data_IF_792874469886
#
_entry.id   IF_792874469886
#
_cell.length_a   1.000
_cell.length_b   1.000
_cell.length_c   1.000
_cell.angle_alpha   90.00
_cell.angle_beta   90.00
_cell.angle_gamma   90.00
#
_symmetry.space_group_name_H-M   'P 1'
#
loop_
_entity.id
_entity.type
_entity.pdbx_description
1 polymer ?
#
# COMPACT_ATOMS: atom_id res chain seq x y z
N UNK A 1 19.51 6.48 14.54
CA UNK A 1 19.69 6.29 13.35
C UNK A 1 20.18 4.53 13.88
N UNK A 2 19.25 3.66 13.18
CA UNK A 2 19.53 1.96 13.40
C UNK A 2 20.91 1.47 12.15
N UNK A 3 22.01 0.92 12.39
CA UNK A 3 22.15 0.27 11.30
C UNK A 3 21.53 -0.90 10.90
N UNK A 4 21.73 -1.22 9.55
CA UNK A 4 21.07 -2.92 9.41
C UNK A 4 22.14 -2.92 7.77
N UNK A 5 22.72 -4.21 8.37
CA UNK A 5 23.72 -5.01 7.14
C UNK A 5 22.73 -6.11 5.86
N UNK A 6 22.28 -5.82 5.00
CA UNK A 6 22.03 -6.31 4.17
C UNK A 6 22.50 -6.99 2.73
N UNK A 7 22.13 -8.44 2.69
CA UNK A 7 22.61 -9.04 1.64
C UNK A 7 22.06 -9.14 0.48
N UNK A 8 22.68 -8.99 -0.83
CA UNK A 8 22.00 -9.07 -1.92
C UNK A 8 22.57 -9.34 -3.10
N UNK A 9 22.33 -9.86 -4.56
CA UNK A 9 22.96 -10.01 -5.30
C UNK A 9 23.66 -8.73 -5.54
N UNK A 10 25.21 -8.99 -6.52
CA UNK A 10 26.09 -8.32 -7.45
C UNK A 10 25.52 -7.10 -7.80
N UNK A 11 24.50 -8.04 -9.03
CA UNK A 11 23.67 -6.94 -9.94
C UNK A 11 23.14 -5.94 -9.58
N UNK A 12 21.93 -6.74 -8.30
CA UNK A 12 21.30 -5.96 -7.36
C UNK A 12 22.04 -4.39 -6.79
N UNK A 13 23.32 -5.28 -6.32
CA UNK A 13 24.08 -3.82 -5.48
C UNK A 13 24.48 -2.68 -6.76
N UNK A 14 25.05 -3.20 -7.34
CA UNK A 14 25.44 -2.32 -8.51
C UNK A 14 24.16 -1.42 -9.08
N UNK A 15 23.41 -2.11 -9.42
CA UNK A 15 21.79 -0.92 -10.02
C UNK A 15 21.52 -0.29 -8.66
N UNK A 16 21.66 -0.65 -7.71
CA UNK A 16 21.31 0.99 -6.27
C UNK A 16 22.24 1.64 -6.42
N UNK A 17 23.24 1.54 -6.44
CA UNK A 17 24.43 2.52 -6.63
C UNK A 17 24.22 3.66 -7.85
N UNK A 18 23.60 2.84 -9.07
CA UNK A 18 23.69 3.96 -9.91
C UNK A 18 22.92 4.71 -10.11
N UNK A 19 21.67 3.95 -9.24
CA UNK A 19 20.34 4.45 -9.09
C UNK A 19 19.92 5.26 -8.16
N UNK A 20 21.01 5.47 -7.16
CA UNK A 20 21.62 6.23 -5.43
C UNK A 20 21.89 7.61 -6.31
N UNK A 21 22.02 7.36 -7.14
CA UNK A 21 23.50 8.17 -7.98
C UNK A 21 22.59 9.05 -8.95
N UNK A 22 21.86 8.14 -9.61
CA UNK A 22 20.77 9.03 -10.54
C UNK A 22 20.06 10.24 -9.79
N UNK A 23 19.50 9.89 -8.65
CA UNK A 23 18.85 10.37 -7.78
C UNK A 23 19.20 11.54 -6.57
N UNK A 24 20.54 11.74 -6.89
CA UNK A 24 21.85 12.31 -5.82
C UNK A 24 21.15 12.16 -4.60
N UNK A 25 21.33 10.53 -4.19
CA UNK A 25 21.33 10.37 -3.02
C UNK A 25 22.12 8.83 -2.52
N UNK A 26 21.73 8.42 -1.40
CA UNK A 26 22.96 7.25 -0.74
C UNK A 26 21.77 5.85 -1.20
N UNK A 27 22.51 5.24 -1.62
CA UNK A 27 21.97 3.90 -1.17
C UNK A 27 21.14 3.46 -0.16
N UNK A 28 21.85 3.61 0.81
CA UNK A 28 21.14 3.72 2.51
C UNK A 28 19.25 4.40 2.63
N UNK A 29 19.83 5.87 1.95
CA UNK A 29 18.31 6.77 1.88
C UNK A 29 17.39 6.00 1.04
N UNK A 30 17.82 5.73 0.03
CA UNK A 30 17.36 4.97 -1.17
C UNK A 30 16.43 3.71 -0.81
N UNK A 31 17.38 2.84 -0.13
CA UNK A 31 16.69 1.75 0.05
C UNK A 31 15.92 2.17 1.63
N UNK A 32 16.32 3.05 2.46
CA UNK A 32 15.08 3.40 4.08
C UNK A 32 13.54 3.89 3.02
N UNK A 33 13.44 4.99 2.12
CA UNK A 33 12.45 5.29 1.20
C UNK A 33 11.48 4.15 0.96
N UNK A 34 12.32 3.42 0.21
CA UNK A 34 11.35 2.14 -0.32
C UNK A 34 10.46 1.29 0.46
N UNK A 35 11.18 1.11 2.15
CA UNK A 35 10.66 0.38 2.97
C UNK A 35 9.83 1.42 3.77
N UNK A 36 10.20 2.28 3.57
CA UNK A 36 9.16 3.47 4.52
C UNK A 36 7.74 3.16 3.47
N UNK A 37 7.95 3.56 2.68
CA UNK A 37 6.87 3.26 1.40
C UNK A 37 6.34 2.06 1.19
N UNK A 38 7.05 0.87 1.18
CA UNK A 38 5.97 -0.55 1.58
C UNK A 38 5.14 -0.56 2.70
N UNK A 39 6.03 -0.36 3.91
CA UNK A 39 4.92 0.12 4.70
C UNK A 39 3.87 0.83 5.22
N UNK A 40 3.97 1.69 4.37
CA UNK A 40 2.43 2.74 4.47
C UNK A 40 1.75 2.06 3.61
N UNK A 41 1.73 1.13 2.51
CA UNK A 41 1.14 0.93 1.96
C UNK A 41 0.77 -0.94 1.98
N UNK A 42 1.17 -1.38 2.95
CA UNK A 42 1.07 -2.78 3.48
C UNK A 42 0.03 -1.90 4.58
N UNK A 43 0.27 -1.24 5.92
CA UNK A 43 -0.48 -0.67 6.57
C UNK A 43 -1.73 -0.14 5.93
N UNK A 44 -1.60 0.85 5.35
CA UNK A 44 -3.17 1.09 4.50
C UNK A 44 -4.18 0.15 3.89
N UNK A 45 -3.35 -1.48 3.53
CA UNK A 45 -4.29 -2.18 2.84
C UNK A 45 -5.02 -2.54 4.21
N UNK A 46 -3.81 -3.10 5.75
CA UNK A 46 -4.26 -4.15 6.57
C UNK A 46 -5.82 -2.76 7.47
N UNK A 47 -5.59 -1.61 7.60
CA UNK A 47 -6.44 -0.77 7.71
C UNK A 47 -7.68 -0.65 7.22
N UNK A 48 -7.59 -0.87 5.63
CA UNK A 48 -8.87 -0.94 4.69
C UNK A 48 -9.78 -2.20 5.30
N UNK A 49 -8.61 -3.50 5.20
CA UNK A 49 -9.82 -4.26 5.74
C UNK A 49 -9.76 -4.48 6.92
N UNK A 50 -9.41 -4.34 8.19
CA UNK A 50 -9.91 -3.93 8.95
C UNK A 50 -11.22 -3.24 9.50
N UNK A 51 -11.29 -2.19 8.71
CA UNK A 51 -12.33 -1.09 8.48
C UNK A 51 -13.43 -1.80 7.85
N UNK A 52 -13.30 -2.59 6.88
CA UNK A 52 -14.44 -3.53 6.48
C UNK A 52 -15.02 -4.85 6.82
N UNK A 53 -13.79 -5.28 7.48
CA UNK A 53 -14.67 -6.73 8.49
C UNK A 53 -15.68 -5.57 9.98
N UNK A 54 -14.68 -4.89 10.43
CA UNK A 54 -15.98 -4.33 11.57
C UNK A 54 -16.66 -3.03 10.93
N UNK A 55 -17.12 -3.24 10.23
CA UNK A 55 -18.41 -2.45 9.27
C UNK A 55 -19.47 -3.35 9.61
N UNK A 56 -19.90 -2.99 11.01
CA UNK A 56 -21.84 -3.58 10.91
C UNK A 56 -22.27 -2.68 10.03
N UNK A 57 -22.73 -4.04 9.07
CA UNK A 57 -23.93 -3.72 8.11
C UNK A 57 -25.39 -4.14 8.43
N UNK A 58 -25.95 -2.79 9.28
CA UNK A 58 -27.43 -2.18 8.65
C UNK A 58 -28.41 -2.87 7.07
N UNK A 59 -28.58 -3.87 6.53
CA UNK A 59 -29.07 -4.31 6.01
C UNK A 59 -30.55 -3.95 6.26
N UNK A 60 -30.98 -3.28 6.14
CA UNK A 60 -32.57 -2.50 6.60
C UNK A 60 -33.42 -2.08 5.09
N UNK A 61 -34.13 -2.93 4.79
CA UNK A 61 -35.37 -2.98 3.70
C UNK A 61 -36.18 -2.33 4.65
N UNK A 62 -37.04 -1.02 4.04
CA UNK A 62 -38.37 -0.19 4.52
C UNK A 62 -39.34 -1.45 4.04
N UNK A 63 -39.16 -2.13 3.05
CA UNK A 63 -40.37 -3.43 2.75
C UNK A 63 -41.06 -3.03 1.06
N UNK A 64 -40.18 -1.82 1.00
CA UNK A 64 -40.69 -1.38 0.03
C UNK A 64 -40.66 -2.64 -1.23
N UNK A 65 -41.25 -2.24 -2.14
CA UNK A 65 -40.84 -3.22 -3.38
C UNK A 65 -39.78 -2.83 -4.36
N UNK A 66 -38.48 -3.63 -4.67
CA UNK A 66 -37.52 -2.76 -5.58
C UNK A 66 -37.76 -2.05 -6.57
N UNK A 67 -37.50 -0.91 -7.19
CA UNK A 67 -37.85 0.09 -8.29
C UNK A 67 -37.92 -1.54 -9.70
N UNK A 68 -39.00 -1.38 -10.43
CA UNK A 68 -38.74 -1.71 -11.62
C UNK A 68 -37.58 -1.19 -12.59
N UNK A 69 -37.21 -2.17 -13.41
CA UNK A 69 -36.32 -1.68 -14.45
C UNK A 69 -36.82 -0.52 -15.16
N UNK A 70 -37.97 -0.65 -15.48
CA UNK A 70 -39.01 0.11 -15.93
C UNK A 70 -39.37 1.65 -16.24
N UNK A 71 -38.59 1.90 -14.53
CA UNK A 71 -39.40 3.00 -13.67
C UNK A 71 -38.45 4.24 -13.58
N UNK A 72 -37.15 4.16 -14.44
CA UNK A 72 -35.92 4.58 -14.23
C UNK A 72 -36.07 5.32 -16.02
N UNK A 73 -36.84 6.11 -16.23
CA UNK A 73 -36.86 6.83 -17.40
C UNK A 73 -37.58 8.03 -17.43
#
# INVERSE_FOLDING_TARGET
MKNVTVSMEDSVAEWARLEAARRNTSVSRLVGEMLAEKMRHDDAYERAMQDWLHRERSWVSDGQAYPQRSAAK
#
